data_IF_002152941583
#
_entry.id   IF_002152941583
#
_cell.length_a   1.000
_cell.length_b   1.000
_cell.length_c   1.000
_cell.angle_alpha   90.00
_cell.angle_beta   90.00
_cell.angle_gamma   90.00
#
_symmetry.space_group_name_H-M   'P 1'
#
loop_
_entity.id
_entity.type
_entity.pdbx_description
1 polymer ?
#
# COMPACT_ATOMS: atom_id res chain seq x y z
N UNK A 1 7.51 8.61 13.86
CA UNK A 1 7.21 6.68 13.56
C UNK A 1 6.11 6.70 12.49
N UNK A 2 5.47 7.15 11.94
CA UNK A 2 5.07 7.18 10.96
C UNK A 2 5.43 7.45 9.52
N UNK A 3 6.22 8.49 9.99
CA UNK A 3 6.67 9.34 8.97
C UNK A 3 7.82 8.86 8.88
N UNK A 4 8.79 7.86 9.66
CA UNK A 4 10.18 6.89 9.07
C UNK A 4 9.84 6.29 8.06
N UNK A 5 8.27 4.86 8.20
CA UNK A 5 8.06 4.28 7.31
C UNK A 5 7.88 4.99 6.00
N UNK A 6 6.98 5.69 5.84
CA UNK A 6 6.39 6.97 4.72
C UNK A 6 8.09 7.49 3.98
N UNK A 7 8.77 7.97 4.45
CA UNK A 7 10.08 7.92 3.91
C UNK A 7 10.50 7.21 3.80
N UNK A 8 10.77 6.47 3.85
CA UNK A 8 11.45 5.01 3.27
C UNK A 8 10.60 4.42 1.52
N UNK A 9 9.49 4.78 1.95
CA UNK A 9 8.73 4.56 0.97
C UNK A 9 9.01 5.75 -0.28
N UNK A 10 9.38 6.55 0.25
CA UNK A 10 9.37 7.68 -0.74
C UNK A 10 10.52 7.39 -1.30
N UNK A 11 11.67 7.17 -0.65
CA UNK A 11 12.93 7.04 -1.29
C UNK A 11 12.75 6.09 -2.46
N UNK A 12 12.26 4.87 -1.94
CA UNK A 12 12.14 3.59 -3.02
C UNK A 12 11.24 4.30 -4.32
N UNK A 13 9.94 5.32 -4.55
CA UNK A 13 9.63 5.96 -5.59
C UNK A 13 10.50 6.75 -6.04
N UNK A 14 11.38 7.69 -5.67
CA UNK A 14 12.27 8.70 -6.00
C UNK A 14 13.22 7.22 -6.80
N UNK A 15 13.72 6.34 -6.75
CA UNK A 15 14.82 5.49 -7.33
C UNK A 15 14.12 5.04 -8.14
N UNK A 16 12.59 5.15 -8.21
CA UNK A 16 11.78 4.22 -9.52
C UNK A 16 11.71 5.27 -10.78
N UNK A 17 11.20 6.81 -9.86
CA UNK A 17 11.18 7.91 -10.71
C UNK A 17 12.62 8.07 -11.71
N UNK A 18 13.79 7.87 -11.09
CA UNK A 18 15.19 8.26 -11.48
C UNK A 18 15.10 6.88 -12.98
N UNK A 19 15.06 5.72 -12.39
CA UNK A 19 15.27 4.86 -13.51
C UNK A 19 14.17 5.53 -14.48
N UNK A 20 13.02 5.18 -14.04
CA UNK A 20 12.02 5.44 -15.33
C UNK A 20 12.25 7.13 -15.98
N UNK A 21 12.37 7.84 -15.64
CA UNK A 21 13.58 9.02 -16.01
C UNK A 21 14.68 9.06 -17.69
N UNK A 22 15.15 8.01 -16.87
CA UNK A 22 15.84 7.56 -17.54
C UNK A 22 15.36 6.57 -18.73
N UNK A 23 14.50 5.74 -19.15
CA UNK A 23 13.87 5.18 -19.95
C UNK A 23 13.88 6.09 -21.14
N UNK A 24 13.08 7.04 -21.13
CA UNK A 24 13.70 7.68 -22.29
C UNK A 24 12.16 8.81 -23.00
N UNK A 25 12.92 8.95 -23.62
CA UNK A 25 12.86 10.18 -24.71
C UNK A 25 11.01 9.77 -25.10
N UNK A 26 11.00 8.77 -25.51
CA UNK A 26 10.06 8.35 -26.25
C UNK A 26 8.57 7.76 -24.95
N UNK A 27 9.16 7.82 -23.74
CA UNK A 27 8.44 7.39 -22.91
C UNK A 27 7.85 8.77 -22.08
N UNK A 28 8.22 9.72 -22.47
CA UNK A 28 7.92 11.22 -21.64
C UNK A 28 6.58 11.31 -21.28
N UNK A 29 5.87 11.29 -21.77
CA UNK A 29 4.66 11.43 -22.06
C UNK A 29 4.01 10.36 -20.85
N UNK A 30 4.11 9.64 -20.25
CA UNK A 30 3.85 8.44 -19.36
C UNK A 30 4.20 8.93 -17.91
N UNK A 31 3.31 8.50 -17.39
CA UNK A 31 3.04 8.89 -15.53
C UNK A 31 3.97 7.36 -15.27
N UNK A 32 5.67 7.65 -14.50
CA UNK A 32 6.09 6.96 -13.66
C UNK A 32 5.27 5.64 -12.99
N UNK A 33 5.10 4.77 -13.22
CA UNK A 33 4.52 3.54 -12.15
C UNK A 33 5.42 3.24 -11.51
N UNK A 34 5.37 3.33 -9.70
CA UNK A 34 6.59 2.78 -8.75
C UNK A 34 5.76 1.11 -8.74
N UNK A 35 7.68 0.95 -9.01
CA UNK A 35 7.24 -0.92 -8.85
C UNK A 35 8.40 -1.21 -7.88
N UNK A 36 8.22 -2.50 -7.66
CA UNK A 36 9.29 -3.15 -6.39
C UNK A 36 9.48 -4.46 -6.64
N UNK A 37 10.77 -4.97 -6.92
CA UNK A 37 10.98 -6.01 -7.79
C UNK A 37 10.63 -6.91 -6.64
N UNK A 38 10.25 -8.34 -6.43
CA UNK A 38 10.52 -9.22 -6.18
C UNK A 38 9.16 -9.51 -5.54
N UNK A 39 7.92 -9.07 -6.09
CA UNK A 39 6.65 -9.42 -5.45
C UNK A 39 6.39 -10.89 -5.37
N UNK A 40 5.36 -11.52 -4.76
CA UNK A 40 5.25 -13.07 -5.17
C UNK A 40 3.98 -13.42 -4.85
N UNK A 41 3.63 -14.23 -4.51
CA UNK A 41 2.15 -14.39 -4.80
C UNK A 41 2.21 -14.63 -3.05
N UNK A 42 2.72 -15.53 -2.44
CA UNK A 42 2.50 -15.83 -1.17
C UNK A 42 4.47 -14.97 -0.33
N UNK A 43 4.65 -13.79 0.17
CA UNK A 43 5.87 -14.22 0.86
C UNK A 43 6.20 -14.51 2.38
N UNK A 44 6.84 -15.40 2.88
CA UNK A 44 7.19 -16.36 3.68
C UNK A 44 7.81 -14.95 4.60
N UNK A 45 8.18 -13.95 4.26
CA UNK A 45 8.61 -12.88 5.73
C UNK A 45 7.10 -12.35 5.97
N UNK A 46 6.51 -12.29 5.70
CA UNK A 46 4.74 -11.50 6.04
C UNK A 46 4.43 -12.40 6.66
N UNK A 47 4.64 -13.82 6.50
CA UNK A 47 3.62 -14.72 7.77
C UNK A 47 4.79 -14.44 8.67
N UNK A 48 6.38 -14.20 8.70
CA UNK A 48 7.03 -14.42 9.96
C UNK A 48 6.97 -12.62 10.90
N UNK A 49 6.28 -11.48 9.70
CA UNK A 49 6.44 -10.19 10.70
C UNK A 49 4.77 -10.14 11.38
N UNK A 50 3.73 -11.08 10.49
CA UNK A 50 2.71 -11.21 10.89
C UNK A 50 2.98 -11.90 12.73
N UNK A 51 3.44 -12.74 12.70
CA UNK A 51 3.86 -13.54 14.17
C UNK A 51 4.55 -12.94 15.02
N UNK A 52 5.39 -11.36 14.47
CA UNK A 52 5.81 -10.73 15.52
C UNK A 52 4.99 -9.74 16.29
N UNK A 53 3.74 -9.37 15.57
CA UNK A 53 3.25 -8.60 15.53
C UNK A 53 1.82 -9.26 16.10
N UNK A 54 1.83 -9.42 17.69
CA UNK A 54 0.52 -10.72 18.04
C UNK A 54 -0.22 -9.24 18.71
N UNK A 55 -1.37 -9.86 19.35
CA UNK A 55 -2.26 -9.09 20.34
C UNK A 55 -3.26 -8.55 19.07
N UNK A 56 -3.95 -7.17 19.56
CA UNK A 56 -4.79 -6.07 19.11
C UNK A 56 -4.58 -5.81 17.74
N UNK A 57 -3.60 -5.12 17.75
CA UNK A 57 -2.78 -4.54 16.57
C UNK A 57 -2.84 -5.15 15.39
N UNK A 58 -1.89 -6.28 16.00
CA UNK A 58 -1.49 -7.07 14.84
C UNK A 58 -2.94 -7.81 14.15
N UNK A 59 -3.68 -8.10 14.68
CA UNK A 59 -4.54 -8.76 14.53
C UNK A 59 -5.49 -7.92 13.48
N UNK A 60 -6.02 -6.22 13.81
CA UNK A 60 -6.43 -5.37 12.86
C UNK A 60 -5.12 -5.10 11.49
N UNK A 61 -4.01 -5.29 11.96
CA UNK A 61 -3.02 -5.55 10.90
C UNK A 61 -3.36 -6.86 9.54
N UNK A 62 -3.46 -7.60 9.81
CA UNK A 62 -3.89 -9.33 9.14
C UNK A 62 -5.36 -8.97 8.49
N UNK A 63 -6.35 -8.76 9.16
CA UNK A 63 -7.38 -8.23 8.95
C UNK A 63 -7.26 -7.60 7.05
N UNK A 64 -6.54 -6.59 7.89
CA UNK A 64 -7.22 -5.50 6.40
C UNK A 64 -5.81 -5.93 5.18
N UNK A 65 -4.70 -6.51 5.37
CA UNK A 65 -3.92 -7.19 4.17
C UNK A 65 -4.40 -8.21 3.62
N UNK A 66 -5.62 -9.23 4.27
CA UNK A 66 -6.18 -10.29 4.33
C UNK A 66 -6.87 -9.36 2.88
N UNK A 67 -7.71 -8.32 3.33
CA UNK A 67 -8.69 -7.86 2.18
C UNK A 67 -8.05 -7.36 1.23
N UNK A 68 -6.88 -6.98 0.94
CA UNK A 68 -5.83 -6.82 -0.03
C UNK A 68 -5.58 -7.77 -0.97
N UNK A 69 -5.68 -9.12 -0.45
CA UNK A 69 -4.76 -10.54 -0.54
C UNK A 69 -6.21 -10.69 -1.59
N UNK A 70 -7.01 -10.50 -1.36
CA UNK A 70 -8.24 -11.07 -1.97
C UNK A 70 -8.74 -10.27 -3.14
N UNK A 71 -8.45 -8.96 -3.13
CA UNK A 71 -8.75 -8.45 -4.48
C UNK A 71 -8.58 -8.80 -5.69
N UNK A 72 -7.58 -9.61 -6.15
CA UNK A 72 -7.73 -10.55 -6.97
C UNK A 72 -6.78 -11.58 -7.15
N UNK A 73 -6.79 -12.38 -7.92
CA UNK A 73 -6.12 -13.19 -8.21
C UNK A 73 -4.48 -13.27 -8.35
N UNK A 74 -4.29 -11.93 -9.00
CA UNK A 74 -3.35 -11.86 -10.04
C UNK A 74 -2.39 -10.47 -8.79
N UNK A 75 -3.02 -10.30 -7.32
CA UNK A 75 -2.64 -9.80 -6.39
C UNK A 75 -1.01 -10.33 -5.61
N UNK A 76 0.08 -10.03 -5.62
CA UNK A 76 1.36 -10.25 -5.31
C UNK A 76 1.69 -9.62 -4.12
N UNK A 77 2.25 -10.10 -3.17
CA UNK A 77 3.09 -9.78 -2.18
C UNK A 77 4.36 -9.57 -1.72
N UNK A 78 4.92 -8.70 -0.95
CA UNK A 78 6.07 -8.42 -0.49
C UNK A 78 6.55 -7.92 1.05
N UNK A 79 7.29 -8.40 1.89
CA UNK A 79 7.81 -7.36 2.87
C UNK A 79 8.38 -6.51 2.63
N UNK A 80 7.98 -4.66 2.48
CA UNK A 80 9.06 -4.03 1.40
C UNK A 80 9.34 -2.74 3.18
N UNK A 81 10.35 -2.01 3.04
CA UNK A 81 10.81 -1.29 4.37
C UNK A 81 9.84 -1.88 5.65
N UNK A 82 9.79 -2.83 5.95
CA UNK A 82 9.40 -3.54 7.22
C UNK A 82 7.98 -3.78 7.43
N UNK A 83 7.37 -3.48 6.22
CA UNK A 83 5.60 -3.82 6.52
C UNK A 83 5.66 -4.64 4.58
N UNK A 84 4.14 -5.18 5.41
CA UNK A 84 3.33 -6.11 4.60
C UNK A 84 2.81 -4.90 2.91
N UNK A 85 3.72 -5.55 1.69
CA UNK A 85 2.69 -4.78 1.05
C UNK A 85 2.44 -5.54 -0.16
N UNK A 86 1.09 -5.17 -0.24
CA UNK A 86 0.31 -5.56 -1.73
C UNK A 86 0.28 -4.99 -3.00
N UNK A 87 0.47 -5.83 -3.92
CA UNK A 87 0.99 -5.04 -5.45
C UNK A 87 0.24 -5.89 -6.36
N UNK A 88 -0.01 -4.94 -7.55
CA UNK A 88 -0.64 -6.00 -8.78
C UNK A 88 0.94 -5.81 -9.86
N UNK A 89 0.78 -7.57 -10.17
CA UNK A 89 2.21 -8.00 -10.70
C UNK A 89 3.27 -7.25 -9.29
N UNK A 90 4.30 -6.23 -9.95
CA UNK A 90 5.60 -5.67 -9.07
C UNK A 90 4.82 -3.95 -8.52
N UNK A 91 3.70 -3.96 -8.84
CA UNK A 91 3.32 -2.68 -8.42
C UNK A 91 2.55 -2.29 -7.51
N UNK A 92 2.79 -1.75 -6.25
CA UNK A 92 2.34 -1.67 -5.23
C UNK A 92 1.19 -0.55 -5.15
N UNK A 93 -0.05 -1.41 -4.52
CA UNK A 93 -1.36 -0.23 -3.87
C UNK A 93 -1.43 -0.13 -3.02
N UNK A 94 -1.42 -1.08 -2.12
CA UNK A 94 -1.75 -0.82 -0.57
C UNK A 94 -0.55 -1.48 0.35
N UNK A 95 -0.60 -1.09 1.31
CA UNK A 95 0.34 -1.81 2.77
C UNK A 95 -0.09 -1.47 4.03
N UNK A 96 0.21 -2.52 5.45
CA UNK A 96 0.01 -1.86 6.79
C UNK A 96 1.03 -1.98 7.33
N UNK A 97 1.18 -1.19 8.25
CA UNK A 97 1.68 -1.19 9.46
C UNK A 97 1.52 -1.06 10.81
N UNK A 98 2.14 -1.36 11.66
CA UNK A 98 1.61 -1.29 13.11
C UNK A 98 2.80 -0.94 13.94
N UNK A 99 2.05 0.48 14.84
CA UNK A 99 2.65 1.39 15.67
C UNK A 99 2.45 1.00 16.69
N UNK A 100 2.91 2.18 17.75
CA UNK A 100 2.58 1.38 19.11
C UNK A 100 1.27 1.55 19.73
N UNK A 101 0.27 2.34 19.19
CA UNK A 101 -1.00 2.17 19.49
C UNK A 101 -2.23 2.37 18.43
N UNK A 102 -1.93 1.81 17.02
CA UNK A 102 -2.21 2.04 16.15
C UNK A 102 -1.95 1.70 15.12
N UNK A 103 -2.46 1.18 13.93
CA UNK A 103 -2.52 1.02 12.33
C UNK A 103 -2.58 1.14 11.26
N UNK A 104 -1.32 1.41 10.68
CA UNK A 104 -1.75 2.49 9.52
C UNK A 104 -2.00 1.33 8.09
N UNK A 105 -3.12 1.19 7.35
CA UNK A 105 -3.87 1.15 6.22
C UNK A 105 -3.73 1.98 4.74
N UNK A 106 -1.99 1.81 4.33
CA UNK A 106 -1.59 2.53 3.43
C UNK A 106 -2.00 2.28 1.91
N UNK A 107 -1.85 3.85 1.24
CA UNK A 107 -2.29 3.92 0.12
C UNK A 107 -1.34 4.12 -0.81
N UNK A 108 -0.21 3.67 -2.15
CA UNK A 108 0.80 4.41 -2.55
C UNK A 108 0.28 5.89 -3.36
N UNK A 109 -0.90 5.19 -4.36
CA UNK A 109 -1.43 6.00 -4.70
C UNK A 109 -2.68 7.34 -4.59
N UNK A 110 -2.65 6.99 -3.31
CA UNK A 110 -4.02 7.25 -1.77
C UNK A 110 -4.60 8.85 -2.45
N UNK A 111 -4.20 9.65 -2.90
CA UNK A 111 -3.74 11.16 -3.38
C UNK A 111 -4.80 11.19 -4.15
N UNK A 112 -5.18 9.82 -5.11
CA UNK A 112 -6.12 9.79 -6.15
C UNK A 112 -7.32 9.10 -5.67
N UNK A 113 -7.56 8.81 -4.63
CA UNK A 113 -8.53 7.79 -4.46
C UNK A 113 -9.65 8.98 -4.03
N UNK A 114 -10.99 8.43 -4.32
CA UNK A 114 -12.12 8.96 -3.96
C UNK A 114 -11.94 8.48 -2.09
N UNK A 115 -12.77 9.52 -1.52
CA UNK A 115 -12.73 9.51 -0.59
C UNK A 115 -13.93 10.40 0.49
N UNK A 116 -15.15 9.47 0.23
CA UNK A 116 -16.58 10.02 0.69
C UNK A 116 -16.20 10.61 2.14
N UNK A 117 -15.77 9.51 2.66
CA UNK A 117 -15.77 9.15 4.05
C UNK A 117 -14.85 9.99 4.73
N UNK A 118 -14.14 10.86 3.95
CA UNK A 118 -12.50 11.25 4.32
C UNK A 118 -12.18 11.09 5.86
N UNK A 119 -11.69 9.42 5.22
CA UNK A 119 -10.87 8.79 6.04
C UNK A 119 -9.41 8.97 5.84
N UNK A 120 -8.95 9.54 4.71
CA UNK A 120 -7.05 9.45 4.13
C UNK A 120 -6.97 10.63 4.93
N UNK A 121 -5.60 9.92 5.31
CA UNK A 121 -4.71 11.31 6.50
C UNK A 121 -3.18 11.16 5.77
N UNK A 122 -2.79 12.30 5.31
CA UNK A 122 -1.73 12.58 4.75
C UNK A 122 -1.10 13.54 4.42
N UNK A 123 0.08 14.16 3.84
CA UNK A 123 0.74 15.08 3.15
C UNK A 123 1.22 14.73 1.90
N UNK A 124 1.57 14.01 1.92
CA UNK A 124 2.40 13.52 0.82
C UNK A 124 2.08 14.22 -0.49
N UNK A 125 2.95 13.44 -1.73
CA UNK A 125 1.97 14.18 -3.08
C UNK A 125 1.37 12.86 -3.61
N UNK A 126 1.96 11.39 -3.10
CA UNK A 126 0.60 10.71 -3.69
C UNK A 126 0.27 9.67 -2.43
N UNK A 127 1.41 9.29 -1.25
CA UNK A 127 0.79 8.19 -0.50
C UNK A 127 -0.39 9.16 0.35
N UNK A 128 -1.43 8.56 1.13
CA UNK A 128 -2.51 8.62 2.17
C UNK A 128 -2.74 7.58 2.70
N UNK A 129 -2.90 7.31 3.73
CA UNK A 129 -3.36 6.29 4.92
C UNK A 129 -4.74 6.37 5.89
N UNK A 130 -5.19 5.66 6.22
CA UNK A 130 -6.04 5.11 7.16
C UNK A 130 -5.47 4.97 8.48
N UNK A 131 -5.34 5.65 9.26
CA UNK A 131 -5.18 5.56 11.19
C UNK A 131 -6.52 4.56 11.50
N UNK A 132 -6.08 3.21 12.06
CA UNK A 132 -7.12 2.32 12.96
C UNK A 132 -6.48 2.44 14.03
N UNK A 133 -7.65 3.10 15.40
CA UNK A 133 -7.14 2.52 16.63
C UNK A 133 -8.21 1.46 17.00
N UNK A 134 -7.56 0.22 17.67
CA UNK A 134 -8.35 -0.05 18.52
C UNK A 134 -9.66 0.10 19.51
N UNK A 135 -11.09 0.19 19.02
CA UNK A 135 -11.99 0.45 19.74
C UNK A 135 -12.54 1.76 19.08
N UNK A 136 -12.33 2.20 17.77
CA UNK A 136 -12.10 3.68 17.59
C UNK A 136 -14.13 3.20 16.82
N UNK A 137 -14.87 2.33 16.43
CA UNK A 137 -15.39 2.81 15.81
C UNK A 137 -15.34 2.66 14.41
N UNK A 138 -14.29 2.15 13.35
CA UNK A 138 -14.47 2.57 12.18
C UNK A 138 -15.08 2.08 11.05
N UNK A 139 -15.53 2.88 9.73
CA UNK A 139 -16.52 2.58 9.30
C UNK A 139 -15.89 1.39 8.70
N UNK A 140 -15.78 0.15 8.29
CA UNK A 140 -15.04 -1.04 7.74
C UNK A 140 -15.70 -1.33 6.24
N UNK A 141 -17.26 -0.66 5.86
CA UNK A 141 -17.58 -1.05 4.71
C UNK A 141 -16.66 0.20 3.78
N UNK A 142 -16.20 1.31 4.43
CA UNK A 142 -15.63 2.09 4.22
C UNK A 142 -14.19 2.19 3.56
N UNK A 143 -13.74 1.45 4.24
CA UNK A 143 -12.60 1.42 4.45
C UNK A 143 -12.02 -0.14 3.37
N UNK A 144 -13.26 -0.81 3.76
CA UNK A 144 -13.33 -1.61 2.10
C UNK A 144 -13.23 -1.29 0.81
N UNK A 145 -14.14 -0.53 0.57
CA UNK A 145 -14.26 0.38 -0.39
C UNK A 145 -12.89 1.03 -1.19
N UNK A 146 -12.32 1.91 0.08
CA UNK A 146 -11.11 2.85 -0.74
C UNK A 146 -10.04 1.30 -1.15
N UNK A 147 -9.74 0.06 -0.67
CA UNK A 147 -8.99 -0.84 -0.66
C UNK A 147 -9.25 -1.39 -2.08
N UNK A 148 -10.53 -1.97 -2.44
CA UNK A 148 -11.03 -2.29 -3.18
C UNK A 148 -10.59 -1.19 -4.50
N UNK A 149 -10.76 0.15 -4.30
CA UNK A 149 -10.68 1.18 -5.33
C UNK A 149 -9.43 1.21 -5.62
N UNK A 150 -8.43 1.64 -4.12
CA UNK A 150 -6.62 0.99 -4.21
C UNK A 150 -6.13 0.14 -6.16
N UNK A 151 -6.89 -1.00 -5.54
CA UNK A 151 -6.75 -2.38 -6.63
C UNK A 151 -7.01 -2.22 -7.64
N UNK A 152 -8.21 -1.36 -8.26
CA UNK A 152 -9.47 -0.69 -9.44
C UNK A 152 -7.88 -0.15 -9.58
N UNK A 153 -7.77 1.22 -9.55
CA UNK A 153 -7.02 2.34 -9.80
C UNK A 153 -5.42 1.69 -10.40
N UNK A 154 -4.97 0.79 -9.49
CA UNK A 154 -3.42 0.50 -9.93
C UNK A 154 -3.43 -0.60 -11.02
N UNK A 155 -4.38 -1.42 -11.10
CA UNK A 155 -4.91 -1.94 -12.41
C UNK A 155 -4.97 -1.36 -13.70
N UNK A 156 -5.56 -0.32 -13.18
CA UNK A 156 -5.64 0.17 -14.52
C UNK A 156 -4.59 1.22 -14.91
N UNK A 157 -3.62 1.49 -13.75
CA UNK A 157 -2.40 1.75 -14.34
C UNK A 157 -1.89 1.33 -15.18
N UNK A 158 -1.59 -0.34 -14.34
CA UNK A 158 -0.50 -1.41 -15.11
C UNK A 158 -1.02 -1.82 -16.15
N UNK A 159 -2.59 -1.73 -16.70
CA UNK A 159 -2.72 -2.20 -17.88
C UNK A 159 -2.90 -0.99 -19.38
N UNK A 160 -2.59 0.50 -18.69
CA UNK A 160 -2.71 1.27 -19.62
C UNK A 160 -1.37 2.09 -19.83
N UNK A 161 -0.62 1.30 -18.89
CA UNK A 161 0.74 1.69 -18.99
C UNK A 161 1.63 1.01 -20.15
#
# INVERSE_FOLDING_TARGET
MGAGVLDSLRMATTRVGIVGATLKAGATMRTELLQFDGAVERDPAIDVWMKKHEGELGAIARQWFEVMRRCGDEVRELLHDGCPVACMGDAPFGYVNVFRSHVNVGFFHGAALPDPARMLEGTGKRMRHVKLRPGAGLDDAALGRLIDAAYRDIKARVENG
#
